data_IF_834206519800
#
_entry.id   IF_834206519800
#
_cell.length_a   1.000
_cell.length_b   1.000
_cell.length_c   1.000
_cell.angle_alpha   90.00
_cell.angle_beta   90.00
_cell.angle_gamma   90.00
#
_symmetry.space_group_name_H-M   'P 1'
#
loop_
_entity.id
_entity.type
_entity.pdbx_description
1 polymer ?
#
# COMPACT_ATOMS: atom_id res chain seq x y z
N UNK A 1 2.63 3.74 -3.83
CA UNK A 1 2.12 3.06 -4.71
C UNK A 1 1.30 3.24 -5.72
N UNK A 2 1.03 3.48 -7.50
CA UNK A 2 0.86 3.75 -8.29
C UNK A 2 -0.41 3.18 -8.26
N UNK A 3 -2.09 3.48 -7.74
CA UNK A 3 -2.75 2.98 -8.02
C UNK A 3 -3.85 2.81 -9.53
N UNK A 4 -2.21 3.39 -10.28
CA UNK A 4 -2.49 3.76 -11.73
C UNK A 4 -2.51 1.80 -12.08
N UNK A 5 -3.81 2.14 -13.66
CA UNK A 5 -3.46 0.04 -14.11
C UNK A 5 -1.83 0.10 -14.63
N UNK A 6 -1.39 -1.46 -14.05
CA UNK A 6 0.05 -1.53 -14.75
C UNK A 6 -0.28 -1.91 -15.92
N UNK A 7 0.83 -0.78 -16.74
CA UNK A 7 0.78 -0.79 -17.84
C UNK A 7 1.26 -2.00 -18.78
N UNK A 8 2.31 -3.14 -17.95
CA UNK A 8 3.09 -4.25 -18.42
C UNK A 8 1.76 -5.54 -18.14
N UNK A 9 0.82 -5.53 -17.22
CA UNK A 9 0.42 -6.67 -16.84
C UNK A 9 -0.79 -5.94 -15.75
N UNK A 10 -1.78 -5.35 -16.86
CA UNK A 10 -3.05 -4.90 -15.99
C UNK A 10 -4.08 -6.12 -15.74
N UNK A 11 -4.31 -7.22 -16.36
CA UNK A 11 -5.29 -8.35 -15.77
C UNK A 11 -4.47 -8.97 -14.79
N UNK A 12 -3.50 -9.72 -14.79
CA UNK A 12 -3.02 -9.96 -13.67
C UNK A 12 -3.45 -8.83 -12.04
N UNK A 13 -2.92 -7.55 -12.15
CA UNK A 13 -3.23 -6.84 -11.57
C UNK A 13 -5.23 -6.82 -10.96
N UNK A 14 -5.63 -6.42 -12.13
CA UNK A 14 -6.79 -6.79 -11.77
C UNK A 14 -7.42 -7.98 -10.43
N UNK A 15 -7.19 -9.23 -11.62
CA UNK A 15 -7.58 -10.44 -11.03
C UNK A 15 -7.28 -10.73 -9.54
N UNK A 16 -5.63 -10.36 -9.06
CA UNK A 16 -5.02 -10.10 -7.82
C UNK A 16 -5.90 -9.64 -7.05
N UNK A 17 -6.27 -7.97 -7.39
CA UNK A 17 -6.68 -6.93 -6.21
C UNK A 17 -8.47 -7.66 -6.31
N UNK A 18 -9.09 -8.52 -7.10
CA UNK A 18 -10.50 -9.15 -7.11
C UNK A 18 -10.75 -10.24 -6.06
N UNK A 19 -9.55 -10.98 -5.87
CA UNK A 19 -9.44 -12.14 -4.97
C UNK A 19 -9.42 -11.49 -3.74
N UNK A 20 -8.49 -11.09 -4.07
CA UNK A 20 -8.52 -9.84 -2.05
C UNK A 20 -9.56 -9.61 -1.88
N UNK A 21 -10.53 -8.61 -2.84
CA UNK A 21 -11.75 -8.18 -2.60
C UNK A 21 -12.88 -9.49 -2.34
N UNK A 22 -12.76 -10.03 -2.55
CA UNK A 22 -14.14 -11.21 -2.54
C UNK A 22 -13.26 -12.14 -1.25
N UNK A 23 -11.89 -12.75 -1.03
CA UNK A 23 -11.79 -13.33 -0.14
C UNK A 23 -12.22 -11.89 1.70
N UNK A 24 -11.93 -10.93 1.05
CA UNK A 24 -12.19 -9.99 2.52
C UNK A 24 -14.05 -9.68 2.82
N UNK A 25 -14.65 -9.82 1.58
CA UNK A 25 -15.54 -9.98 1.49
C UNK A 25 -16.39 -11.40 2.17
N UNK A 26 -16.16 -12.27 2.42
CA UNK A 26 -16.39 -13.86 3.13
C UNK A 26 -16.12 -13.80 4.83
N UNK A 27 -15.24 -12.25 4.88
CA UNK A 27 -15.31 -11.84 6.55
C UNK A 27 -15.94 -10.28 7.05
N UNK A 28 -16.90 -10.36 5.79
CA UNK A 28 -18.16 -9.33 6.23
C UNK A 28 -17.25 -8.02 5.36
N UNK A 29 -16.17 -7.45 5.26
CA UNK A 29 -15.06 -6.38 4.86
C UNK A 29 -15.06 -6.08 3.47
N UNK A 30 -15.77 -4.41 3.39
CA UNK A 30 -16.03 -4.01 2.15
C UNK A 30 -15.01 -3.53 1.75
N UNK A 31 -14.02 -3.72 0.56
CA UNK A 31 -12.79 -3.04 -0.22
C UNK A 31 -13.48 -2.72 -1.30
N UNK A 32 -13.49 -1.25 -1.24
CA UNK A 32 -13.75 -0.50 -2.65
C UNK A 32 -12.03 0.03 -3.18
N UNK A 33 -12.08 -0.12 -4.73
CA UNK A 33 -10.78 0.03 -5.79
C UNK A 33 -11.14 1.23 -6.72
N UNK A 34 -10.10 1.95 -6.60
CA UNK A 34 -10.45 2.87 -7.82
C UNK A 34 -8.94 3.41 -8.44
N UNK A 35 -9.27 3.38 -9.69
CA UNK A 35 -7.47 3.59 -10.35
C UNK A 35 -7.70 5.08 -10.99
N UNK A 36 -6.62 5.33 -10.68
CA UNK A 36 -6.37 6.89 -11.06
C UNK A 36 -4.69 6.85 -12.07
N UNK A 37 -4.21 7.57 -13.11
CA UNK A 37 -3.16 7.91 -13.97
C UNK A 37 -2.37 8.70 -13.09
N UNK A 38 -2.89 9.77 -12.35
CA UNK A 38 -2.75 10.90 -12.29
C UNK A 38 -2.33 11.13 -10.53
N UNK A 39 -2.93 10.30 -9.97
CA UNK A 39 -2.30 10.13 -8.83
C UNK A 39 -1.02 9.61 -8.16
N UNK A 40 -0.39 10.25 -7.53
CA UNK A 40 0.92 9.88 -7.20
C UNK A 40 1.46 9.71 -5.70
N UNK A 41 0.38 10.57 -4.87
CA UNK A 41 0.37 10.83 -3.54
C UNK A 41 0.61 9.22 -2.90
N UNK A 42 0.96 8.92 -1.49
CA UNK A 42 0.90 7.82 -0.71
C UNK A 42 0.35 7.87 0.59
N UNK A 43 -0.25 8.08 0.75
CA UNK A 43 -1.40 7.82 1.93
C UNK A 43 -1.78 7.13 2.41
N UNK A 44 -2.06 6.92 3.98
CA UNK A 44 -2.96 5.99 4.82
C UNK A 44 -3.79 6.88 5.61
N UNK A 45 -4.66 7.00 5.78
CA UNK A 45 -5.91 7.87 5.98
C UNK A 45 -6.51 6.42 7.25
N UNK A 46 -6.54 6.70 8.85
CA UNK A 46 -7.63 5.89 9.22
C UNK A 46 -8.70 6.91 10.28
N UNK A 47 -9.68 6.37 10.31
CA UNK A 47 -11.41 6.55 10.84
C UNK A 47 -10.87 6.93 12.26
N UNK A 48 -9.78 6.92 12.89
CA UNK A 48 -9.22 7.55 14.45
C UNK A 48 -8.61 8.92 13.97
N UNK A 49 -8.81 9.47 12.57
CA UNK A 49 -7.86 10.57 12.49
C UNK A 49 -6.25 10.74 12.29
N UNK A 50 -5.29 9.57 12.05
CA UNK A 50 -4.27 9.71 12.23
C UNK A 50 -3.74 9.26 10.09
N UNK A 51 -3.15 10.01 10.05
CA UNK A 51 -2.60 9.82 7.97
C UNK A 51 -1.02 9.67 8.33
N UNK A 52 -0.75 8.40 7.77
CA UNK A 52 0.55 7.86 7.80
C UNK A 52 1.24 8.40 5.75
N UNK A 53 1.69 9.17 5.87
CA UNK A 53 2.43 9.19 4.21
C UNK A 53 3.81 8.79 4.44
N UNK A 54 4.48 8.58 3.24
CA UNK A 54 5.57 7.78 2.49
C UNK A 54 6.08 8.77 1.74
N UNK A 55 6.89 9.29 1.90
CA UNK A 55 7.99 10.68 0.99
C UNK A 55 7.94 10.04 -0.09
N UNK A 56 8.74 8.87 -0.40
CA UNK A 56 9.81 8.33 -1.63
C UNK A 56 8.71 7.78 -2.77
N UNK A 57 9.64 7.43 -3.57
CA UNK A 57 8.76 7.09 -5.46
C UNK A 57 8.97 5.51 -5.52
N UNK A 58 9.64 4.80 -4.72
CA UNK A 58 9.16 3.08 -4.54
C UNK A 58 8.23 2.83 -3.14
N UNK A 59 7.00 2.35 -4.18
CA UNK A 59 6.03 1.85 -2.39
C UNK A 59 6.63 1.46 -1.39
N UNK A 60 5.56 0.64 -0.84
CA UNK A 60 5.42 -0.29 0.17
C UNK A 60 6.58 -1.40 -0.05
N UNK A 61 7.68 -1.42 -0.78
CA UNK A 61 8.22 -2.23 -1.34
C UNK A 61 9.79 -2.65 -0.36
N UNK A 62 9.67 -3.89 -0.19
CA UNK A 62 10.53 -4.44 0.67
C UNK A 62 11.51 -5.13 -0.28
N UNK A 63 13.13 -5.09 -0.05
CA UNK A 63 14.20 -5.46 -0.71
C UNK A 63 13.75 -7.13 -1.13
N UNK A 64 13.94 -7.22 -2.24
CA UNK A 64 14.27 -8.64 -2.97
C UNK A 64 14.77 -9.65 -2.13
N UNK A 65 14.05 -10.78 -1.10
CA UNK A 65 14.68 -11.82 -0.74
C UNK A 65 15.50 -13.05 -2.01
N UNK A 66 16.19 -13.74 -1.05
CA UNK A 66 16.64 -14.98 -1.92
C UNK A 66 15.32 -15.97 -1.90
N UNK A 67 14.78 -16.74 -2.91
CA UNK A 67 14.13 -18.05 -2.39
C UNK A 67 14.20 -18.35 -1.21
N UNK A 68 13.10 -18.95 -0.40
CA UNK A 68 13.69 -20.20 0.42
C UNK A 68 13.92 -19.39 1.87
N UNK A 69 14.07 -18.12 1.72
CA UNK A 69 14.85 -17.87 3.04
C UNK A 69 14.00 -17.42 4.63
N UNK A 70 14.03 -18.18 5.84
CA UNK A 70 13.62 -17.68 6.59
C UNK A 70 12.78 -16.81 6.90
N UNK A 71 13.65 -15.68 6.50
CA UNK A 71 13.17 -14.28 6.95
C UNK A 71 12.11 -13.79 5.60
N UNK A 72 11.59 -14.42 4.51
CA UNK A 72 10.53 -14.57 4.02
C UNK A 72 9.21 -14.46 4.41
N UNK A 73 9.02 -14.95 5.92
CA UNK A 73 7.71 -15.09 6.36
C UNK A 73 7.69 -14.22 7.37
N UNK A 74 8.61 -13.03 8.08
CA UNK A 74 8.82 -12.00 8.60
C UNK A 74 9.49 -11.03 8.50
N UNK A 75 8.40 -9.64 8.24
CA UNK A 75 9.11 -9.03 7.50
C UNK A 75 9.61 -7.85 8.37
N UNK A 76 9.54 -8.35 10.13
CA UNK A 76 10.36 -7.65 10.96
C UNK A 76 11.82 -7.39 10.54
N UNK A 77 12.21 -8.93 9.29
CA UNK A 77 13.51 -9.29 9.75
C UNK A 77 14.25 -8.89 8.53
N UNK A 78 13.01 -8.68 7.18
CA UNK A 78 13.40 -7.94 6.39
C UNK A 78 14.18 -6.97 5.95
N UNK A 79 15.52 -6.82 4.91
CA UNK A 79 15.67 -5.56 4.29
C UNK A 79 14.84 -4.45 4.00
N UNK A 80 15.08 -3.45 4.64
CA UNK A 80 13.63 -2.41 3.69
C UNK A 80 15.41 -0.87 2.88
N UNK A 81 14.48 -1.20 2.27
CA UNK A 81 14.80 0.51 1.53
C UNK A 81 15.14 1.82 2.29
N UNK A 82 15.83 2.20 2.24
CA UNK A 82 15.26 3.88 2.80
C UNK A 82 14.46 4.18 2.71
N UNK A 83 13.75 4.66 3.52
CA UNK A 83 12.63 5.74 3.37
C UNK A 83 12.45 7.13 4.51
N UNK A 84 11.62 7.70 4.12
CA UNK A 84 10.87 8.46 5.10
C UNK A 84 9.29 8.19 5.73
N UNK A 85 9.01 8.15 6.66
CA UNK A 85 7.53 8.00 7.00
C UNK A 85 7.04 8.77 7.58
N UNK A 86 6.29 10.10 7.25
CA UNK A 86 5.64 11.26 7.68
C UNK A 86 4.24 10.82 8.61
N UNK A 87 3.93 11.15 10.05
CA UNK A 87 2.96 10.81 11.04
C UNK A 87 2.55 12.02 11.30
N UNK A 88 0.66 12.33 10.79
CA UNK A 88 0.64 13.39 11.57
C UNK A 88 -1.23 12.88 11.60
N UNK A 89 -1.74 13.51 12.88
CA UNK A 89 -2.91 13.24 12.78
C UNK A 89 -4.08 14.82 12.46
N UNK A 90 -4.92 14.43 11.79
CA UNK A 90 -5.84 15.06 11.30
C UNK A 90 -6.45 16.70 12.38
N UNK A 91 -6.52 16.61 13.75
CA UNK A 91 -6.71 18.05 14.58
C UNK A 91 -5.61 18.60 14.39
N UNK A 92 -4.35 18.26 14.20
CA UNK A 92 -2.81 18.97 13.98
C UNK A 92 -2.65 19.51 12.80
N UNK A 93 -3.22 18.81 11.44
CA UNK A 93 -3.01 19.94 10.31
C UNK A 93 -4.28 20.76 9.99
N UNK A 94 -3.38 21.57 9.87
CA UNK A 94 -4.30 23.08 9.21
C UNK A 94 -4.49 22.80 7.83
N UNK A 95 -5.23 22.41 7.46
CA UNK A 95 -5.96 22.51 6.19
C UNK A 95 -7.00 24.07 5.88
N UNK A 96 -5.73 24.29 5.20
CA UNK A 96 -5.90 26.23 4.34
C UNK A 96 -7.30 25.69 3.88
#
# INVERSE_FOLDING_TARGET
ANDGLDQRDQQSQLDRLSQVKASLADYGIVMAIEYSETLHDREIRLDTGWIIQDRKRIGLTFAQLPPNSVLDLDHDLRTCHETTIDIFHRNYVHTS
#
